data_IF_219095642096
#
_entry.id   IF_219095642096
#
_cell.length_a   1.000
_cell.length_b   1.000
_cell.length_c   1.000
_cell.angle_alpha   90.00
_cell.angle_beta   90.00
_cell.angle_gamma   90.00
#
_symmetry.space_group_name_H-M   'P 1'
#
loop_
_entity.id
_entity.type
_entity.pdbx_description
1 polymer ?
#
# COMPACT_ATOMS: atom_id res chain seq x y z
N UNK A 1 -70.39 -2.46 7.49
CA UNK A 1 -69.19 -3.29 6.91
C UNK A 1 -68.70 -3.42 8.22
N UNK A 2 -68.61 -4.93 9.18
CA UNK A 2 -68.33 -4.71 10.16
C UNK A 2 -66.63 -4.86 10.52
N UNK A 3 -65.97 -4.15 11.02
CA UNK A 3 -64.45 -4.12 11.32
C UNK A 3 -64.00 -5.36 12.18
N UNK A 4 -63.05 -5.59 11.78
CA UNK A 4 -62.61 -7.18 12.54
C UNK A 4 -61.27 -6.27 13.27
N UNK A 5 -61.20 -6.01 14.73
CA UNK A 5 -60.59 -6.17 15.69
C UNK A 5 -59.04 -6.94 15.41
N UNK A 6 -58.09 -6.28 14.92
CA UNK A 6 -56.93 -6.78 14.63
C UNK A 6 -56.60 -7.13 15.84
N UNK A 7 -56.43 -8.62 15.90
CA UNK A 7 -55.86 -9.36 16.85
C UNK A 7 -54.41 -9.53 17.50
N UNK A 8 -53.91 -9.14 18.84
CA UNK A 8 -52.34 -8.69 19.00
C UNK A 8 -51.13 -9.70 17.90
N UNK A 9 -52.07 -10.99 17.81
CA UNK A 9 -50.92 -11.80 17.34
C UNK A 9 -50.96 -11.25 15.56
N UNK A 10 -52.03 -11.07 14.22
CA UNK A 10 -51.92 -10.29 13.31
C UNK A 10 -50.84 -8.84 13.57
N UNK A 11 -50.87 -7.86 14.78
CA UNK A 11 -49.92 -6.84 14.93
C UNK A 11 -48.89 -7.26 14.92
N UNK A 12 -47.95 -8.42 15.94
CA UNK A 12 -46.78 -8.74 16.11
C UNK A 12 -46.25 -9.10 14.48
N UNK A 13 -47.44 -9.73 14.00
CA UNK A 13 -46.55 -10.37 12.37
C UNK A 13 -46.59 -9.03 11.44
N UNK A 14 -47.53 -8.07 12.23
CA UNK A 14 -47.22 -7.08 11.31
C UNK A 14 -46.01 -5.64 11.47
N UNK A 15 -45.83 -6.11 12.25
CA UNK A 15 -44.48 -4.92 12.79
C UNK A 15 -43.02 -6.08 12.47
N UNK A 16 -43.06 -6.95 12.43
CA UNK A 16 -41.85 -7.81 11.96
C UNK A 16 -41.37 -7.66 10.99
N UNK A 17 -42.47 -7.78 9.91
CA UNK A 17 -42.20 -7.16 8.61
C UNK A 17 -42.04 -5.88 8.34
N UNK A 18 -42.58 -4.80 9.21
CA UNK A 18 -41.75 -3.37 8.90
C UNK A 18 -40.42 -3.28 9.04
N UNK A 19 -39.47 -3.82 10.09
CA UNK A 19 -38.05 -3.67 10.57
C UNK A 19 -37.24 -4.43 9.99
N UNK A 20 -37.74 -5.70 8.75
CA UNK A 20 -36.74 -6.48 8.36
C UNK A 20 -36.98 -5.62 6.89
N UNK A 21 -37.43 -3.90 6.06
CA UNK A 21 -37.15 -3.96 5.13
C UNK A 21 -36.58 -2.57 5.27
N UNK A 22 -36.06 -2.05 6.85
CA UNK A 22 -35.06 -1.40 7.12
C UNK A 22 -33.86 -1.42 7.18
N UNK A 23 -33.24 -3.14 7.38
CA UNK A 23 -32.42 -3.83 7.43
C UNK A 23 -31.46 -4.01 6.39
N UNK A 24 -32.22 -3.49 4.95
CA UNK A 24 -30.90 -3.74 3.80
C UNK A 24 -29.54 -2.45 4.04
N UNK A 25 -28.81 -2.86 4.44
CA UNK A 25 -28.01 -1.83 3.90
C UNK A 25 -27.31 -1.38 3.14
N UNK A 26 -27.75 0.17 3.04
CA UNK A 26 -27.74 0.76 1.31
C UNK A 26 -26.22 0.63 1.17
N UNK A 27 -25.89 -0.59 0.00
CA UNK A 27 -24.58 -0.70 -0.48
C UNK A 27 -24.44 0.59 -1.13
N UNK A 28 -23.60 1.58 -0.66
CA UNK A 28 -23.07 2.91 -1.67
C UNK A 28 -22.31 3.52 -0.64
N UNK A 29 -20.94 2.90 -0.33
CA UNK A 29 -19.84 3.79 -0.28
C UNK A 29 -18.87 3.25 -0.65
N UNK A 30 -18.01 3.80 -1.33
CA UNK A 30 -16.81 3.63 -1.75
C UNK A 30 -15.90 3.33 -0.39
N UNK A 31 -14.76 1.97 -0.20
CA UNK A 31 -14.13 1.66 0.77
C UNK A 31 -13.06 3.07 1.49
N UNK A 32 -13.42 3.70 2.34
CA UNK A 32 -12.46 4.64 3.48
C UNK A 32 -12.53 3.80 4.26
N UNK A 33 -11.14 3.46 4.01
CA UNK A 33 -10.87 2.85 4.89
C UNK A 33 -10.90 3.72 6.57
N UNK A 34 -11.25 3.45 7.44
CA UNK A 34 -11.62 4.62 8.39
C UNK A 34 -9.80 4.65 9.06
N UNK A 35 -9.93 5.61 10.01
CA UNK A 35 -8.45 6.28 9.93
C UNK A 35 -7.21 5.08 11.04
N UNK A 36 -8.48 3.86 11.74
CA UNK A 36 -7.79 3.10 12.43
C UNK A 36 -7.36 2.06 11.11
N UNK A 37 -7.69 1.64 10.16
CA UNK A 37 -7.17 0.29 9.49
C UNK A 37 -6.01 1.12 8.20
N UNK A 38 -5.82 2.16 8.42
CA UNK A 38 -4.36 2.69 7.72
C UNK A 38 -3.23 2.28 7.82
N UNK A 39 -2.15 1.92 6.97
CA UNK A 39 -1.12 1.54 6.72
C UNK A 39 -0.03 3.02 7.64
N UNK A 40 0.86 2.50 8.57
CA UNK A 40 1.62 3.80 8.87
C UNK A 40 3.03 3.45 7.75
N UNK A 41 2.85 4.21 6.50
CA UNK A 41 3.97 4.33 5.68
C UNK A 41 5.35 5.40 5.87
N UNK A 42 6.44 4.50 6.06
CA UNK A 42 7.41 5.29 5.84
C UNK A 42 8.32 6.11 4.51
N UNK A 43 8.93 6.60 3.79
CA UNK A 43 9.52 7.05 2.73
C UNK A 43 11.36 7.28 3.20
N UNK A 44 12.23 6.44 2.12
CA UNK A 44 13.34 6.39 2.15
C UNK A 44 13.78 6.67 0.88
N UNK A 45 14.61 8.02 0.97
CA UNK A 45 15.06 8.59 -0.39
C UNK A 45 13.15 9.58 -0.97
N UNK A 46 13.09 10.66 -0.48
CA UNK A 46 11.86 11.20 -0.74
C UNK A 46 11.97 12.36 -1.78
N UNK A 47 13.23 12.98 -2.28
CA UNK A 47 12.85 13.55 -3.27
C UNK A 47 12.43 12.63 -4.72
N UNK A 48 12.57 13.64 -5.75
CA UNK A 48 12.18 12.98 -7.31
C UNK A 48 10.99 12.13 -7.03
N UNK A 49 11.91 11.00 -7.89
CA UNK A 49 11.04 10.00 -7.91
C UNK A 49 10.61 9.10 -6.71
N UNK A 50 11.04 9.78 -5.60
CA UNK A 50 10.38 9.12 -4.11
C UNK A 50 8.97 10.03 -3.77
N UNK A 51 9.00 10.82 -4.42
CA UNK A 51 7.95 12.07 -3.80
C UNK A 51 6.70 11.25 -4.47
N UNK A 52 7.02 11.21 -6.17
CA UNK A 52 5.62 10.29 -6.47
C UNK A 52 5.43 8.79 -5.93
N UNK A 53 6.35 8.10 -5.43
CA UNK A 53 5.83 6.78 -4.77
C UNK A 53 4.87 7.04 -3.41
N UNK A 54 6.02 8.04 -2.75
CA UNK A 54 4.99 8.51 -1.35
C UNK A 54 3.41 8.83 -1.80
N UNK A 55 2.98 9.94 -2.88
CA UNK A 55 1.81 10.30 -3.43
C UNK A 55 0.73 9.11 -4.07
N UNK A 56 1.56 8.23 -4.73
CA UNK A 56 0.73 7.23 -4.78
C UNK A 56 0.18 6.44 -3.49
N UNK A 57 0.32 6.37 -2.12
CA UNK A 57 -0.21 5.57 -1.52
C UNK A 57 -0.19 6.51 -0.04
N UNK A 58 -0.36 8.04 -0.26
CA UNK A 58 -0.84 8.83 0.09
C UNK A 58 -2.58 8.77 0.32
N UNK A 59 -3.24 7.63 0.40
CA UNK A 59 -4.13 7.68 0.78
C UNK A 59 -4.27 6.91 2.10
N UNK A 60 -3.27 6.40 2.73
CA UNK A 60 -2.59 5.73 3.83
C UNK A 60 -2.46 6.58 5.07
N UNK A 61 -1.45 6.47 5.86
CA UNK A 61 -0.96 7.42 6.69
C UNK A 61 0.52 7.39 6.24
N UNK A 62 1.00 8.51 5.79
CA UNK A 62 3.00 8.97 5.51
C UNK A 62 3.22 9.58 7.31
N UNK A 63 3.53 8.95 7.74
CA UNK A 63 3.81 8.08 8.99
C UNK A 63 5.61 8.54 9.28
N UNK A 64 6.63 8.68 8.21
CA UNK A 64 7.61 9.43 8.59
C UNK A 64 8.37 9.77 6.50
N UNK A 65 9.20 10.46 7.09
CA UNK A 65 9.99 10.86 5.88
C UNK A 65 11.39 10.93 5.67
N UNK A 66 12.46 10.21 5.13
CA UNK A 66 13.29 10.07 5.16
C UNK A 66 14.61 10.60 3.92
N UNK A 67 15.14 11.71 3.79
CA UNK A 67 16.15 11.86 2.79
C UNK A 67 17.13 12.67 3.69
N UNK A 68 18.59 12.10 3.04
CA UNK A 68 19.53 13.34 3.60
C UNK A 68 19.52 14.53 2.35
N UNK A 69 18.86 14.92 1.72
CA UNK A 69 18.95 15.77 0.50
C UNK A 69 17.77 16.78 0.98
N UNK A 70 17.87 17.88 2.12
CA UNK A 70 16.64 18.09 2.45
C UNK A 70 16.00 19.54 1.21
N UNK A 71 16.75 19.75 0.45
CA UNK A 71 16.81 21.20 -0.71
C UNK A 71 15.48 20.01 -1.61
N UNK A 72 16.48 18.90 -2.47
CA UNK A 72 15.33 18.09 -2.98
C UNK A 72 13.84 17.34 -2.46
N UNK A 73 14.47 16.62 -1.28
CA UNK A 73 12.88 16.27 -0.58
C UNK A 73 12.55 17.75 0.09
N UNK A 74 12.25 18.73 -0.29
CA UNK A 74 11.36 20.02 0.21
C UNK A 74 10.08 19.31 0.04
N UNK A 75 9.35 19.05 -1.17
CA UNK A 75 8.63 18.93 -1.78
C UNK A 75 7.92 18.19 -0.66
N UNK A 76 8.38 17.15 -0.62
CA UNK A 76 7.37 16.21 0.04
C UNK A 76 7.50 16.12 1.28
N UNK A 77 8.41 16.89 1.53
CA UNK A 77 8.54 17.43 3.49
C UNK A 77 7.37 18.14 3.50
N UNK A 78 6.93 19.73 2.88
CA UNK A 78 5.66 20.33 2.48
C UNK A 78 4.30 19.89 2.59
N UNK A 79 4.28 18.77 1.56
CA UNK A 79 3.35 17.85 1.72
C UNK A 79 3.14 17.22 2.78
N UNK A 80 3.58 17.37 2.77
CA UNK A 80 3.23 16.29 4.40
C UNK A 80 3.99 16.57 5.57
N UNK A 81 3.36 17.62 6.10
CA UNK A 81 3.93 18.40 7.02
C UNK A 81 3.76 17.24 8.38
N UNK A 82 3.07 16.48 8.50
CA UNK A 82 2.89 15.93 10.07
C UNK A 82 3.58 14.22 9.77
N UNK A 83 4.26 14.18 9.02
CA UNK A 83 5.28 13.06 9.01
C UNK A 83 6.42 13.80 9.75
N UNK A 84 6.91 12.51 10.29
CA UNK A 84 8.36 12.49 11.34
C UNK A 84 9.44 12.96 10.20
N UNK A 85 10.47 13.70 10.26
CA UNK A 85 11.16 14.23 9.34
C UNK A 85 12.56 13.50 9.91
N UNK A 86 13.27 12.52 8.95
CA UNK A 86 14.47 12.33 9.32
C UNK A 86 15.74 12.18 8.33
N UNK A 87 17.21 12.33 8.54
CA UNK A 87 18.47 12.21 7.34
C UNK A 87 18.54 10.97 7.34
N UNK A 88 18.82 9.78 8.66
CA UNK A 88 19.20 8.86 8.18
C UNK A 88 17.79 7.65 8.54
N UNK A 89 17.75 6.72 7.59
CA UNK A 89 16.64 5.49 7.76
C UNK A 89 17.15 4.89 8.39
N UNK A 90 18.72 4.41 8.79
CA UNK A 90 18.71 3.33 10.29
C UNK A 90 18.25 4.37 11.30
N UNK A 91 18.44 5.55 11.50
CA UNK A 91 18.04 6.34 12.56
C UNK A 91 16.47 6.65 12.73
N UNK A 92 15.91 6.76 12.01
CA UNK A 92 14.39 6.89 11.50
C UNK A 92 13.76 5.03 11.65
N UNK A 93 14.30 3.83 11.63
CA UNK A 93 13.85 2.69 11.55
C UNK A 93 14.23 2.30 13.00
N UNK A 94 15.31 2.76 13.81
CA UNK A 94 15.69 2.46 15.29
C UNK A 94 14.62 2.88 16.04
N UNK A 95 14.70 4.15 15.91
CA UNK A 95 13.52 4.89 16.72
C UNK A 95 12.41 4.38 16.27
N UNK A 96 11.21 4.65 15.49
CA UNK A 96 10.14 4.40 14.67
C UNK A 96 9.97 3.16 14.08
N UNK A 97 10.53 2.41 14.19
CA UNK A 97 10.02 1.02 13.65
C UNK A 97 9.65 0.32 13.88
N UNK A 98 8.81 0.44 15.19
CA UNK A 98 7.64 -0.38 15.73
C UNK A 98 6.47 0.40 15.55
N UNK A 99 6.51 1.47 15.44
CA UNK A 99 5.44 2.22 14.12
C UNK A 99 5.04 2.53 12.99
N UNK A 100 6.15 1.63 12.13
CA UNK A 100 6.03 1.66 10.61
C UNK A 100 5.85 0.30 10.11
N UNK A 101 4.90 0.33 9.41
CA UNK A 101 4.23 -1.07 8.82
C UNK A 101 5.20 -1.41 7.31
N UNK A 102 5.40 -0.45 6.44
CA UNK A 102 5.77 -0.37 5.59
C UNK A 102 6.14 1.15 5.06
N UNK A 103 7.59 0.46 4.37
CA UNK A 103 8.51 0.96 3.95
C UNK A 103 8.40 1.40 1.65
N UNK A 104 8.35 3.10 1.89
CA UNK A 104 8.87 2.81 0.59
C UNK A 104 10.88 2.71 0.30
N UNK A 105 11.69 2.69 -0.52
CA UNK A 105 12.76 2.92 -1.05
C UNK A 105 13.24 3.59 -2.05
N UNK A 106 13.27 4.02 -2.12
CA UNK A 106 13.30 5.28 -3.37
C UNK A 106 14.72 6.31 -3.56
N UNK A 107 15.95 5.81 -2.59
CA UNK A 107 17.16 6.21 -2.43
C UNK A 107 17.94 6.07 -4.27
N UNK A 108 18.89 6.53 -4.25
CA UNK A 108 19.76 6.38 -5.80
C UNK A 108 20.40 4.88 -5.40
N UNK A 109 20.51 4.20 -6.67
CA UNK A 109 20.38 2.29 -6.85
C UNK A 109 21.44 1.76 -5.73
N UNK A 110 22.66 2.08 -5.18
CA UNK A 110 23.13 1.56 -4.55
C UNK A 110 22.87 1.23 -2.81
N UNK A 111 21.69 2.25 -2.56
CA UNK A 111 21.68 2.22 -1.04
C UNK A 111 19.94 1.60 -1.47
N UNK A 112 19.42 1.06 -2.55
CA UNK A 112 18.28 0.12 -2.34
C UNK A 112 18.47 -0.85 -1.51
N UNK A 113 19.38 -1.87 -1.97
CA UNK A 113 19.38 -3.22 -1.22
C UNK A 113 19.71 -3.08 0.51
N UNK A 114 20.77 -2.15 1.08
CA UNK A 114 20.97 -1.96 1.66
C UNK A 114 19.59 -1.75 3.16
N UNK A 115 18.92 -0.32 2.34
CA UNK A 115 17.91 0.09 2.79
C UNK A 115 16.90 -1.00 3.19
N UNK A 116 16.12 -1.51 2.14
CA UNK A 116 15.50 -2.41 1.87
C UNK A 116 15.46 -3.93 3.28
N UNK A 117 16.59 -4.34 2.98
CA UNK A 117 17.11 -5.28 4.15
C UNK A 117 17.35 -5.41 5.23
N UNK A 118 17.59 -4.22 5.61
CA UNK A 118 17.17 -3.25 6.87
C UNK A 118 15.79 -3.46 7.34
N UNK A 119 15.09 -2.31 6.76
CA UNK A 119 13.69 -2.84 6.88
C UNK A 119 13.09 -3.95 7.06
N UNK A 120 13.40 -5.05 6.40
CA UNK A 120 12.85 -6.37 6.12
C UNK A 120 12.82 -7.34 7.34
N UNK A 121 14.51 -6.98 7.90
CA UNK A 121 14.87 -7.72 8.68
C UNK A 121 14.18 -7.51 10.07
N UNK A 122 13.61 -6.06 10.22
CA UNK A 122 12.79 -5.61 11.27
C UNK A 122 11.43 -5.91 11.06
N UNK A 123 10.42 -6.78 10.26
CA UNK A 123 9.11 -7.33 9.68
C UNK A 123 8.74 -6.26 9.04
N UNK A 124 9.29 -4.80 8.01
CA UNK A 124 8.82 -4.29 7.50
C UNK A 124 8.43 -4.77 6.10
N UNK A 125 7.08 -4.34 5.80
CA UNK A 125 6.70 -4.47 3.95
C UNK A 125 7.59 -3.90 3.14
N UNK A 126 8.06 -4.17 1.88
CA UNK A 126 8.98 -2.85 1.24
C UNK A 126 8.21 -2.81 0.11
N UNK A 127 8.23 -1.84 -0.66
CA UNK A 127 8.13 -1.30 -2.11
C UNK A 127 9.56 -0.36 -2.02
N UNK A 128 10.53 -1.13 -3.32
CA UNK A 128 11.63 -0.62 -3.87
C UNK A 128 11.87 -0.65 -5.22
N UNK A 129 12.39 0.79 -5.49
CA UNK A 129 12.36 1.19 -7.12
C UNK A 129 13.41 0.18 -7.76
N UNK A 130 13.27 0.41 -8.95
CA UNK A 130 13.90 -0.45 -10.14
C UNK A 130 15.41 0.65 -10.32
N UNK A 131 16.39 0.22 -10.55
CA UNK A 131 16.72 -1.52 -10.34
C UNK A 131 16.39 -1.63 -9.33
N UNK A 132 16.76 -2.80 -8.82
CA UNK A 132 16.18 -3.30 -7.28
C UNK A 132 17.28 -3.24 -6.40
N UNK A 133 18.61 -3.59 -7.32
CA UNK A 133 20.07 -3.75 -6.45
C UNK A 133 20.72 -3.52 -7.55
N UNK A 134 22.14 -3.62 -7.18
CA UNK A 134 23.39 -3.26 -8.35
C UNK A 134 23.65 -5.40 -8.60
N UNK A 135 23.69 -5.93 -7.37
CA UNK A 135 24.18 -7.00 -7.92
C UNK A 135 23.15 -8.38 -7.87
N UNK A 136 23.11 -9.61 -8.48
CA UNK A 136 22.39 -10.56 -8.49
C UNK A 136 22.64 -10.92 -7.05
N UNK A 137 23.66 -11.05 -6.08
CA UNK A 137 24.06 -11.76 -5.03
C UNK A 137 22.64 -10.83 -3.95
N UNK A 138 22.96 -9.41 -4.31
CA UNK A 138 22.06 -8.63 -3.17
C UNK A 138 20.25 -9.13 -3.59
N UNK A 139 20.40 -9.40 -4.69
CA UNK A 139 19.18 -9.56 -5.07
C UNK A 139 18.05 -10.98 -4.25
N UNK A 140 19.43 -12.13 -4.42
CA UNK A 140 19.24 -13.11 -3.71
C UNK A 140 18.75 -12.92 -2.34
N UNK A 141 19.63 -12.49 -1.57
CA UNK A 141 19.67 -11.79 -0.11
C UNK A 141 18.47 -11.26 0.27
N UNK A 142 18.22 -10.29 -0.64
CA UNK A 142 16.30 -9.73 -0.61
C UNK A 142 16.09 -10.69 -0.60
N UNK A 143 15.75 -11.68 -1.81
CA UNK A 143 14.45 -12.67 -1.82
C UNK A 143 14.89 -13.49 -0.36
N UNK A 144 15.85 -13.62 -0.17
CA UNK A 144 16.03 -14.53 1.22
C UNK A 144 15.27 -14.27 2.67
N UNK A 145 15.46 -12.98 2.66
CA UNK A 145 15.24 -12.26 4.20
C UNK A 145 13.57 -12.18 3.97
N UNK A 146 13.23 -11.17 2.86
CA UNK A 146 11.38 -11.59 2.87
C UNK A 146 11.00 -12.76 2.63
N UNK A 147 11.72 -13.76 2.53
CA UNK A 147 10.85 -15.21 2.92
C UNK A 147 11.08 -15.58 4.30
N UNK A 148 12.23 -15.17 4.77
CA UNK A 148 12.75 -15.52 6.16
C UNK A 148 11.46 -14.82 7.33
N UNK A 149 11.65 -13.58 7.26
CA UNK A 149 10.85 -12.43 7.72
C UNK A 149 9.45 -12.26 7.04
N UNK A 150 8.82 -13.05 6.39
CA UNK A 150 7.22 -13.29 5.87
C UNK A 150 6.65 -11.71 5.52
N UNK A 151 7.64 -11.08 4.80
CA UNK A 151 7.16 -9.69 4.48
C UNK A 151 6.76 -9.52 3.06
N UNK A 152 5.64 -8.94 2.40
CA UNK A 152 5.39 -8.13 1.53
C UNK A 152 6.83 -7.46 0.69
N UNK A 153 6.64 -7.91 -0.62
CA UNK A 153 7.85 -7.32 -1.16
C UNK A 153 7.43 -6.46 -2.53
N UNK A 154 7.59 -5.44 -3.00
CA UNK A 154 7.39 -5.15 -4.43
C UNK A 154 8.41 -4.58 -4.85
N UNK A 155 8.73 -4.39 -6.42
CA UNK A 155 9.30 -3.78 -7.13
C UNK A 155 8.99 -2.40 -7.82
N UNK A 156 9.31 -1.41 -7.80
CA UNK A 156 8.58 -0.64 -8.65
C UNK A 156 8.77 -0.66 -10.25
N UNK A 157 8.41 -1.48 -10.76
CA UNK A 157 8.56 -1.92 -12.42
C UNK A 157 7.36 -0.58 -13.09
N UNK A 158 7.41 0.03 -13.17
CA UNK A 158 5.90 0.50 -13.38
C UNK A 158 5.09 0.44 -15.06
N UNK A 159 6.43 0.15 -15.87
CA UNK A 159 5.69 -0.66 -17.41
C UNK A 159 5.06 -1.72 -17.11
N UNK A 160 4.85 -2.31 -16.06
CA UNK A 160 4.38 -4.03 -16.01
C UNK A 160 3.01 -3.81 -15.17
N UNK A 161 3.09 -2.50 -15.01
CA UNK A 161 1.43 -3.13 -13.81
C UNK A 161 0.57 -1.97 -13.98
N UNK A 162 0.79 -1.55 -15.26
CA UNK A 162 -0.55 -0.85 -16.08
C UNK A 162 -1.50 -1.59 -16.43
N UNK A 163 -2.99 -0.88 -16.86
CA UNK A 163 -3.90 -1.89 -17.65
C UNK A 163 -3.65 -2.34 -19.25
N UNK A 164 -2.78 -1.47 -19.91
CA UNK A 164 -2.74 -1.62 -21.00
C UNK A 164 -1.65 -3.07 -21.11
N UNK A 165 -0.41 -3.34 -20.25
CA UNK A 165 0.35 -4.55 -20.11
C UNK A 165 -0.10 -5.71 -19.87
N UNK A 166 -1.67 -5.00 -18.36
CA UNK A 166 -2.33 -6.65 -18.28
C UNK A 166 -3.19 -7.19 -19.20
N UNK A 167 -3.80 -6.23 -20.46
CA UNK A 167 -4.48 -6.62 -21.69
C UNK A 167 -3.42 -7.26 -22.64
N UNK A 168 -2.26 -6.62 -22.44
CA UNK A 168 -1.19 -7.09 -23.68
C UNK A 168 -1.04 -8.94 -23.18
N UNK A 169 -0.79 -9.05 -21.68
CA UNK A 169 -0.68 -10.29 -21.31
C UNK A 169 -2.06 -11.58 -21.30
N UNK A 170 -2.71 -11.04 -21.08
CA UNK A 170 -4.30 -11.69 -21.32
C UNK A 170 -4.14 -12.24 -22.83
N UNK A 171 -3.98 -11.24 -23.56
CA UNK A 171 -4.01 -11.22 -25.53
C UNK A 171 -2.79 -12.72 -25.61
N UNK A 172 -2.15 -12.29 -25.16
CA UNK A 172 -1.02 -13.78 -25.18
C UNK A 172 -1.66 -14.91 -24.63
N UNK A 173 -1.86 -14.73 -23.68
CA UNK A 173 -2.51 -15.79 -22.87
C UNK A 173 -3.78 -17.11 -23.04
N UNK A 174 -4.41 -16.07 -23.93
CA UNK A 174 -5.40 -15.61 -24.82
C UNK A 174 -5.28 -17.15 -26.18
N UNK A 175 -4.33 -16.73 -26.69
CA UNK A 175 -3.42 -17.47 -28.08
C UNK A 175 -3.75 -16.53 -29.08
N UNK A 176 -4.43 -15.30 -28.68
CA UNK A 176 -4.85 -14.29 -29.88
C UNK A 176 -3.43 -14.32 -31.30
N UNK A 177 -2.10 -14.01 -30.49
CA UNK A 177 -1.40 -13.50 -31.52
C UNK A 177 -0.55 -14.40 -31.70
N UNK A 178 -1.00 -15.75 -31.73
CA UNK A 178 -0.30 -17.81 -31.49
C UNK A 178 0.81 -17.90 -30.57
N UNK A 179 1.92 -18.13 -31.13
CA UNK A 179 3.15 -18.39 -30.71
C UNK A 179 3.94 -17.38 -30.80
N UNK A 180 4.76 -16.51 -29.52
CA UNK A 180 5.43 -15.36 -29.56
C UNK A 180 6.77 -16.19 -30.10
N UNK A 181 7.72 -15.27 -31.45
CA UNK A 181 8.75 -15.60 -31.61
C UNK A 181 9.31 -14.13 -31.62
N UNK A 182 11.10 -14.46 -31.56
CA UNK A 182 11.67 -12.52 -31.90
C UNK A 182 11.21 -12.70 -33.29
#
# INVERSE_FOLDING_TARGET
MKSHPLTRRQFVRHTAVAFGALSFPFVATPNVLGANNRLNIAGIGVGGKGASDIENVDNENIYALCDVDEVNAAGSFRKYPQAKRFKDFRVMLEKEGKHIDAVTVSTPDHMHAPAALLAMKMGKHVYCQKPLTHTVYEARQMAEVARKHKVATQMGNQGHCNSHTRRLVELIQGGVLGKVSE
#
